data_IF_953140960795
#
_entry.id   IF_953140960795
#
_cell.length_a   1.000
_cell.length_b   1.000
_cell.length_c   1.000
_cell.angle_alpha   90.00
_cell.angle_beta   90.00
_cell.angle_gamma   90.00
#
_symmetry.space_group_name_H-M   'P 1'
#
loop_
_entity.id
_entity.type
_entity.pdbx_description
1 polymer ?
#
# COMPACT_ATOMS: atom_id res chain seq x y z
N UNK A 1 -24.64 1.55 8.57
CA UNK A 1 -23.78 0.33 7.87
C UNK A 1 -23.26 -0.66 9.33
N UNK A 2 -22.96 -2.00 9.41
CA UNK A 2 -22.46 -2.14 10.63
C UNK A 2 -21.61 -3.40 9.89
N UNK A 3 -20.82 -3.75 8.66
CA UNK A 3 -19.80 -4.41 8.43
C UNK A 3 -18.55 -3.55 8.11
N UNK A 4 -17.65 -4.22 8.59
CA UNK A 4 -16.31 -3.38 8.98
C UNK A 4 -15.26 -5.00 8.49
N UNK A 5 -14.57 -4.32 7.69
CA UNK A 5 -13.39 -5.12 6.91
C UNK A 5 -12.62 -4.46 8.76
N UNK A 6 -12.17 -5.67 9.25
CA UNK A 6 -11.56 -5.50 10.70
C UNK A 6 -9.91 -5.69 10.60
N UNK A 7 -9.59 -6.71 9.60
CA UNK A 7 -8.10 -6.85 9.52
C UNK A 7 -8.19 -7.90 8.53
N UNK A 8 -6.98 -7.39 7.53
CA UNK A 8 -6.70 -8.19 6.42
C UNK A 8 -5.00 -8.94 6.77
N UNK A 9 -4.70 -10.22 6.07
CA UNK A 9 -2.87 -10.36 6.34
C UNK A 9 -2.45 -9.94 4.94
N UNK A 10 -1.44 -9.16 5.23
CA UNK A 10 -0.59 -8.90 3.66
C UNK A 10 0.39 -9.58 3.71
N UNK A 11 0.85 -10.48 3.13
CA UNK A 11 2.24 -11.16 2.55
C UNK A 11 3.14 -10.09 2.66
N UNK A 12 4.43 -10.68 3.01
CA UNK A 12 5.71 -9.58 3.05
C UNK A 12 6.69 -10.77 2.91
N UNK A 13 8.27 -10.29 2.34
CA UNK A 13 9.50 -11.26 2.43
C UNK A 13 9.67 -11.14 4.02
N UNK A 14 9.68 -9.71 3.98
CA UNK A 14 10.24 -9.52 5.41
C UNK A 14 9.02 -8.49 6.20
N UNK A 15 8.25 -9.51 7.25
CA UNK A 15 7.11 -8.67 7.64
C UNK A 15 7.00 -7.10 8.34
N UNK A 16 8.65 -7.12 9.38
CA UNK A 16 8.85 -5.68 10.06
C UNK A 16 9.09 -4.77 8.79
N UNK A 17 9.95 -4.90 7.96
CA UNK A 17 10.37 -4.19 7.00
C UNK A 17 9.34 -3.82 6.04
N UNK A 18 8.36 -4.80 5.62
CA UNK A 18 6.76 -4.32 4.79
C UNK A 18 6.40 -3.14 5.90
N UNK A 19 5.61 -3.20 6.86
CA UNK A 19 5.13 -2.89 7.73
C UNK A 19 5.54 -1.43 8.00
N UNK A 20 6.94 -1.51 8.36
CA UNK A 20 7.67 0.01 8.53
C UNK A 20 7.54 0.85 7.19
N UNK A 21 7.87 0.39 6.30
CA UNK A 21 7.84 0.78 4.75
C UNK A 21 6.30 1.51 4.72
N UNK A 22 4.89 0.48 5.04
CA UNK A 22 4.16 1.11 4.82
C UNK A 22 3.55 2.34 6.07
N UNK A 23 4.05 2.16 6.95
CA UNK A 23 3.72 3.05 7.92
C UNK A 23 4.40 4.13 7.82
N UNK A 24 5.63 3.91 6.96
CA UNK A 24 6.80 5.64 7.26
C UNK A 24 5.80 6.21 5.46
N UNK A 25 5.67 5.68 5.00
CA UNK A 25 5.06 6.24 3.67
C UNK A 25 3.67 6.94 3.83
N UNK A 26 2.41 6.12 4.65
CA UNK A 26 1.24 6.58 5.17
C UNK A 26 0.83 7.26 6.28
N UNK A 27 2.33 7.90 6.61
CA UNK A 27 2.04 8.36 8.06
C UNK A 27 1.71 7.83 9.21
N UNK A 28 1.48 6.56 9.52
CA UNK A 28 1.32 5.97 10.34
C UNK A 28 2.63 5.17 11.02
N UNK A 29 1.75 4.19 12.44
CA UNK A 29 2.73 3.82 13.17
C UNK A 29 2.72 2.18 12.92
N UNK A 30 3.82 1.91 13.34
CA UNK A 30 4.04 0.02 13.40
C UNK A 30 3.93 -0.01 15.14
N UNK A 31 2.65 -1.30 15.11
CA UNK A 31 2.16 -1.28 16.45
C UNK A 31 3.48 -1.82 17.40
N UNK A 32 3.57 -1.81 18.87
CA UNK A 32 4.75 -2.26 19.42
C UNK A 32 4.69 -3.71 19.58
N UNK A 33 5.53 -4.57 19.84
CA UNK A 33 5.23 -6.53 19.76
C UNK A 33 6.31 -7.01 18.56
N UNK A 34 6.55 -8.33 19.21
CA UNK A 34 6.94 -8.92 17.76
C UNK A 34 6.46 -10.46 18.04
N UNK A 35 5.53 -10.22 17.41
CA UNK A 35 4.24 -11.54 17.51
C UNK A 35 4.05 -11.78 16.06
N UNK A 36 3.53 -12.66 15.96
CA UNK A 36 3.61 -13.16 14.52
C UNK A 36 3.33 -12.24 13.34
N UNK A 37 2.66 -11.26 13.88
CA UNK A 37 2.35 -10.10 12.69
C UNK A 37 3.00 -8.88 13.08
N UNK A 38 3.24 -8.30 11.90
CA UNK A 38 4.00 -7.21 12.36
C UNK A 38 2.74 -5.72 11.87
N UNK A 39 1.89 -5.44 12.91
CA UNK A 39 0.25 -4.73 12.61
C UNK A 39 0.61 -3.17 12.45
N UNK A 40 -0.02 -2.69 11.46
CA UNK A 40 -0.13 -1.01 11.13
C UNK A 40 -1.70 -0.87 11.34
N UNK A 41 -2.39 -0.08 12.32
CA UNK A 41 -3.41 0.54 12.30
C UNK A 41 -3.87 1.39 11.02
N UNK A 42 -4.40 1.24 10.42
CA UNK A 42 -4.79 1.56 8.83
C UNK A 42 -5.24 3.17 9.75
N UNK A 43 -7.08 2.55 9.74
CA UNK A 43 -7.57 3.74 10.25
C UNK A 43 -8.30 3.32 11.60
N UNK A 44 -9.63 3.71 12.29
CA UNK A 44 -9.86 3.72 13.62
C UNK A 44 -10.74 2.29 13.22
N UNK A 45 -10.90 0.86 12.26
CA UNK A 45 -11.68 -0.03 12.04
C UNK A 45 -10.83 -1.04 11.49
N UNK A 46 -9.65 -0.49 10.36
CA UNK A 46 -8.91 -1.63 10.18
C UNK A 46 -7.45 -1.55 10.05
N UNK A 47 -6.48 -3.02 10.48
CA UNK A 47 -5.83 -2.87 10.75
C UNK A 47 -4.92 -4.18 9.20
N UNK A 48 -3.82 -3.51 8.65
CA UNK A 48 -3.23 -4.49 7.97
C UNK A 48 -2.03 -5.89 9.39
N UNK A 49 -2.20 -6.52 8.83
CA UNK A 49 -1.66 -7.64 9.60
C UNK A 49 -0.32 -8.19 8.25
N UNK A 50 0.83 -7.70 8.20
CA UNK A 50 1.99 -8.60 7.66
C UNK A 50 2.10 -9.31 8.15
N UNK A 51 2.83 -10.52 7.44
CA UNK A 51 3.41 -11.39 7.80
C UNK A 51 4.30 -12.31 6.97
N UNK A 52 5.39 -12.98 7.40
CA UNK A 52 6.36 -13.05 6.79
C UNK A 52 5.75 -14.76 5.83
N UNK A 53 5.81 -14.45 4.38
CA UNK A 53 5.44 -15.50 3.50
C UNK A 53 6.42 -16.37 2.94
N UNK A 54 6.89 -17.62 3.27
CA UNK A 54 7.44 -18.67 3.22
C UNK A 54 7.75 -18.66 1.38
N UNK A 55 8.90 -18.23 0.94
CA UNK A 55 9.49 -18.79 -0.34
C UNK A 55 8.87 -18.89 -1.85
N UNK A 56 7.51 -17.75 -1.41
CA UNK A 56 6.91 -17.50 -2.40
C UNK A 56 7.72 -16.51 -4.08
N UNK A 57 8.58 -15.46 -3.89
CA UNK A 57 9.52 -15.01 -4.79
C UNK A 57 10.46 -16.27 -5.17
N UNK A 58 10.88 -16.99 -4.16
CA UNK A 58 11.78 -17.95 -4.79
C UNK A 58 11.37 -19.02 -5.40
N UNK A 59 10.07 -19.83 -5.44
CA UNK A 59 9.39 -20.70 -6.43
C UNK A 59 9.68 -19.99 -7.87
N UNK A 60 9.84 -21.21 -8.58
CA UNK A 60 9.74 -20.90 -10.54
C UNK A 60 8.86 -20.27 -10.66
N UNK A 61 8.85 -19.44 -11.71
CA UNK A 61 7.32 -18.84 -12.15
C UNK A 61 6.92 -17.87 -11.11
N UNK A 62 7.19 -17.11 -10.09
CA UNK A 62 6.70 -16.52 -9.13
C UNK A 62 6.75 -14.86 -9.91
N UNK A 63 5.93 -14.36 -9.92
CA UNK A 63 5.73 -12.71 -10.35
C UNK A 63 5.11 -11.87 -9.36
N UNK A 64 5.77 -11.16 -8.51
CA UNK A 64 5.42 -10.11 -7.01
C UNK A 64 4.01 -9.58 -7.80
N UNK A 65 3.72 -8.99 -8.97
CA UNK A 65 2.72 -8.54 -9.50
C UNK A 65 1.72 -9.64 -9.80
N UNK A 66 1.96 -10.81 -9.72
CA UNK A 66 0.36 -11.50 -10.25
C UNK A 66 0.68 -13.30 -9.32
N UNK A 67 1.58 -13.39 -8.25
CA UNK A 67 1.90 -14.32 -7.11
C UNK A 67 1.05 -13.88 -6.04
N UNK A 68 0.96 -13.68 -5.15
CA UNK A 68 0.99 -13.48 -3.96
C UNK A 68 0.36 -11.82 -3.77
N UNK A 69 0.65 -11.36 -4.18
CA UNK A 69 0.75 -9.72 -4.71
C UNK A 69 -0.67 -9.30 -4.03
N UNK A 70 -0.90 -7.98 -4.13
CA UNK A 70 -2.55 -7.85 -3.85
C UNK A 70 -2.44 -6.35 -4.13
N UNK A 71 -3.40 -5.88 -4.71
CA UNK A 71 -4.30 -4.63 -4.91
C UNK A 71 -4.74 -3.63 -3.86
N UNK A 72 -4.34 -2.85 -2.94
CA UNK A 72 -4.78 -1.97 -2.43
C UNK A 72 -5.20 -0.55 -2.54
N UNK A 73 -6.01 0.04 -2.51
CA UNK A 73 -6.36 1.61 -2.94
C UNK A 73 -7.30 2.40 -1.80
N UNK A 74 -6.22 3.50 -1.76
CA UNK A 74 -6.84 4.41 -0.56
C UNK A 74 -7.46 5.43 -0.84
N UNK A 75 -8.29 6.04 -0.09
CA UNK A 75 -9.09 7.55 -0.30
C UNK A 75 -8.25 8.31 0.47
N UNK A 76 -8.09 9.20 0.29
CA UNK A 76 -7.13 10.38 1.26
C UNK A 76 -7.58 11.97 0.92
N UNK A 77 -7.63 12.36 2.21
CA UNK A 77 -7.98 14.00 1.49
C UNK A 77 -6.61 14.36 0.92
N UNK A 78 -6.54 15.53 0.45
CA UNK A 78 -5.64 16.60 -0.10
C UNK A 78 -3.97 16.53 0.56
N UNK A 79 -4.43 17.09 1.97
CA UNK A 79 -3.19 17.08 2.73
C UNK A 79 -2.53 15.73 3.18
N UNK A 80 -3.42 14.37 3.08
CA UNK A 80 -2.66 13.42 3.22
C UNK A 80 -2.29 12.85 1.98
N UNK A 81 -2.61 13.33 0.65
CA UNK A 81 -2.12 12.89 -0.71
C UNK A 81 -1.05 13.06 -0.31
N UNK A 82 -0.92 15.03 -0.14
CA UNK A 82 0.56 15.71 0.01
C UNK A 82 1.93 15.08 0.04
N UNK A 83 1.64 14.40 1.31
CA UNK A 83 2.56 13.87 2.22
C UNK A 83 2.95 12.62 2.48
N UNK A 84 1.98 11.71 1.56
CA UNK A 84 2.21 10.80 0.97
C UNK A 84 3.35 11.09 0.13
N UNK A 85 2.81 11.74 -0.91
CA UNK A 85 3.29 11.90 -2.40
C UNK A 85 4.82 12.24 -1.93
N UNK A 86 4.89 13.35 -1.29
CA UNK A 86 6.24 13.85 -0.86
C UNK A 86 6.98 13.16 -0.15
N UNK A 87 6.49 12.05 0.64
CA UNK A 87 8.00 10.60 1.56
C UNK A 87 7.76 9.65 0.14
N UNK A 88 7.15 9.05 -0.86
CA UNK A 88 7.02 8.33 -1.76
C UNK A 88 8.16 9.21 -2.97
N UNK A 89 8.00 10.58 -3.23
CA UNK A 89 9.38 11.27 -3.58
C UNK A 89 11.09 11.15 -2.58
N UNK A 90 10.63 11.42 -1.56
CA UNK A 90 11.81 11.49 -0.82
C UNK A 90 12.68 10.20 -0.94
N UNK A 91 11.80 9.39 -0.84
CA UNK A 91 12.54 7.92 -0.93
C UNK A 91 13.01 7.20 -2.15
N UNK A 92 12.77 8.13 -3.44
CA UNK A 92 12.97 7.90 -4.59
C UNK A 92 12.41 6.64 -5.20
N UNK A 93 10.82 6.27 -4.68
CA UNK A 93 9.96 4.99 -5.45
C UNK A 93 9.37 5.47 -6.58
N UNK A 94 9.64 4.76 -7.15
CA UNK A 94 8.87 4.77 -8.46
C UNK A 94 7.14 4.77 -8.38
N UNK A 95 6.80 5.74 -9.20
CA UNK A 95 5.38 5.48 -8.76
C UNK A 95 4.99 6.06 -10.39
N UNK A 96 3.86 6.02 -10.61
CA UNK A 96 2.77 6.20 -11.63
C UNK A 96 1.32 6.19 -11.79
N UNK A 97 1.00 6.72 -12.93
CA UNK A 97 -0.35 6.73 -13.08
C UNK A 97 -1.70 6.38 -13.43
N UNK A 98 -1.47 4.74 -13.57
CA UNK A 98 -2.24 3.93 -13.51
C UNK A 98 -1.76 2.59 -13.42
N UNK A 99 -2.49 1.34 -13.01
CA UNK A 99 -1.97 0.03 -12.68
C UNK A 99 -0.77 -0.58 -13.65
N UNK A 100 -0.79 -0.02 -14.95
CA UNK A 100 -0.40 -0.75 -16.50
C UNK A 100 0.83 0.61 -16.58
N UNK A 101 0.84 1.25 -15.99
CA UNK A 101 1.70 2.60 -15.89
C UNK A 101 2.56 3.15 -14.76
N UNK A 102 2.60 2.33 -13.55
CA UNK A 102 2.89 1.95 -12.46
C UNK A 102 4.50 2.85 -12.46
N UNK A 103 4.81 2.81 -13.11
CA UNK A 103 6.32 3.58 -12.72
C UNK A 103 6.65 5.02 -13.94
N UNK A 104 5.30 5.43 -14.62
CA UNK A 104 5.97 6.28 -15.69
C UNK A 104 6.04 7.97 -15.64
N UNK A 105 5.55 8.35 -13.86
CA UNK A 105 6.50 9.35 -13.24
C UNK A 105 5.36 10.25 -13.38
N UNK A 106 4.11 9.92 -13.50
CA UNK A 106 2.86 10.80 -13.41
C UNK A 106 1.79 10.70 -12.67
N UNK A 107 0.87 11.78 -12.25
CA UNK A 107 0.31 11.41 -11.51
C UNK A 107 -1.47 11.44 -12.06
N UNK A 108 -2.74 10.57 -11.85
CA UNK A 108 -3.59 10.63 -12.76
C UNK A 108 -4.61 11.53 -12.32
N UNK A 109 -4.78 12.50 -13.07
CA UNK A 109 -5.75 13.30 -13.24
C UNK A 109 -7.03 13.17 -13.83
N UNK A 110 -7.49 12.34 -13.94
CA UNK A 110 -8.58 12.11 -15.36
C UNK A 110 -9.82 12.13 -14.64
N UNK A 111 -9.83 12.28 -13.14
CA UNK A 111 -11.73 12.33 -12.76
C UNK A 111 -11.08 14.18 -11.85
N UNK A 112 -10.62 14.84 -12.28
CA UNK A 112 -10.28 16.23 -11.91
C UNK A 112 -9.93 15.94 -10.49
N UNK A 113 -9.32 14.80 -10.31
CA UNK A 113 -8.79 14.96 -9.07
C UNK A 113 -7.32 14.51 -9.02
N UNK A 114 -6.51 13.81 -7.46
CA UNK A 114 -5.45 13.31 -7.76
C UNK A 114 -5.00 11.98 -7.79
N UNK A 115 -4.19 10.95 -8.33
CA UNK A 115 -4.05 9.67 -8.04
C UNK A 115 -2.59 8.80 -8.37
N UNK A 116 -2.00 8.23 -7.69
CA UNK A 116 -1.49 7.44 -8.08
C UNK A 116 -0.81 5.78 -7.60
N UNK A 117 0.19 5.23 -8.81
CA UNK A 117 0.43 3.90 -7.86
C UNK A 117 1.79 4.12 -7.62
N UNK A 118 2.19 2.81 -7.09
CA UNK A 118 3.79 2.34 -6.51
C UNK A 118 3.35 1.05 -5.97
N UNK A 119 4.71 0.36 -5.92
CA UNK A 119 4.64 -0.81 -5.45
C UNK A 119 5.25 -0.69 -3.69
N UNK A 120 5.20 -1.59 -2.69
CA UNK A 120 5.79 -2.01 -2.12
C UNK A 120 6.75 -3.03 -2.41
N UNK A 121 7.98 -3.24 -1.22
CA UNK A 121 8.74 -4.31 -0.89
C UNK A 121 8.41 -5.40 -1.37
N UNK A 122 7.42 -5.96 -0.91
CA UNK A 122 6.89 -7.05 -1.74
C UNK A 122 6.29 -7.65 -3.01
N UNK A 123 5.78 -6.32 -3.48
CA UNK A 123 5.32 -6.07 -4.70
C UNK A 123 3.63 -5.82 -5.23
N UNK A 124 3.36 -5.58 -3.50
CA UNK A 124 1.46 -5.60 -3.72
C UNK A 124 1.28 -4.01 -4.53
N UNK A 125 0.80 -4.14 -5.36
CA UNK A 125 0.23 -2.56 -6.31
C UNK A 125 -0.46 -2.04 -5.04
N UNK A 126 -0.24 -0.60 -4.74
CA UNK A 126 -0.83 0.19 -3.90
C UNK A 126 -1.51 1.80 -4.51
N UNK A 127 -2.22 2.11 -4.27
CA UNK A 127 -2.94 3.36 -5.42
C UNK A 127 -3.43 4.33 -3.54
N UNK A 128 -3.35 5.35 -4.41
CA UNK A 128 -3.81 6.72 -3.30
C UNK A 128 -4.93 7.11 -4.11
N UNK A 129 -5.61 8.04 -3.70
CA UNK A 129 -6.65 8.94 -4.46
C UNK A 129 -7.34 9.58 -3.47
N UNK A 130 -7.46 10.84 -4.47
CA UNK A 130 -8.31 12.07 -3.27
C UNK A 130 -9.85 11.53 -3.97
N UNK A 131 -10.11 10.98 -4.35
CA UNK A 131 -11.70 10.95 -4.90
C UNK A 131 -12.40 9.38 -5.08
N UNK A 132 -12.72 8.82 -4.24
CA UNK A 132 -13.44 7.44 -4.06
C UNK A 132 -13.32 6.84 -4.95
N UNK A 133 -13.54 5.65 -5.49
CA UNK A 133 -13.59 4.91 -7.01
C UNK A 133 -15.23 5.10 -7.18
N UNK A 134 -16.14 5.23 -6.19
CA UNK A 134 -17.41 4.89 -6.22
C UNK A 134 -18.32 6.50 -6.65
N UNK A 135 -17.36 7.51 -6.07
CA UNK A 135 -17.66 8.69 -6.76
C UNK A 135 -18.93 9.44 -6.03
N UNK A 136 -18.96 9.00 -4.67
CA UNK A 136 -20.17 9.50 -3.81
C UNK A 136 -19.35 10.41 -2.55
#
# INVERSE_FOLDING_TARGET
MTIRLDHTIVPAKDKRASAEFFAEIFGLTVKPGDGYFAQVQVNESLTFDFADEPEPWGRPGFDSRTGNSHHFAFHVSDAEFDGIFSRVKAEEIRYGSGPDHHTDGKIDTRRGERGFYFEDPYGHLLEVMTVPETGS
#
